data_IF_688453976193
#
_entry.id   IF_688453976193
#
_cell.length_a   1.000
_cell.length_b   1.000
_cell.length_c   1.000
_cell.angle_alpha   90.00
_cell.angle_beta   90.00
_cell.angle_gamma   90.00
#
_symmetry.space_group_name_H-M   'P 1'
#
loop_
_entity.id
_entity.type
_entity.pdbx_description
1 polymer ?
#
# COMPACT_ATOMS: atom_id res chain seq x y z
N UNK A 1 10.12 -30.04 -26.12
CA UNK A 1 9.78 -30.41 -24.54
C UNK A 1 8.56 -29.49 -23.53
N UNK A 2 7.25 -30.15 -23.93
CA UNK A 2 6.04 -29.43 -24.23
C UNK A 2 5.79 -30.08 -22.34
N UNK A 3 5.72 -28.87 -21.78
CA UNK A 3 5.46 -28.93 -20.15
C UNK A 3 3.75 -28.97 -20.33
N UNK A 4 3.31 -30.06 -19.85
CA UNK A 4 2.16 -30.31 -19.87
C UNK A 4 1.09 -29.40 -19.15
N UNK A 5 -0.14 -29.54 -19.23
CA UNK A 5 -0.78 -27.90 -19.07
C UNK A 5 -1.40 -28.07 -17.07
N UNK A 6 -0.94 -29.33 -17.06
CA UNK A 6 -1.26 -29.67 -15.00
C UNK A 6 -0.11 -28.83 -14.50
N UNK A 7 1.54 -29.46 -14.91
CA UNK A 7 2.41 -28.26 -14.39
C UNK A 7 2.29 -27.15 -14.49
N UNK A 8 1.94 -26.52 -15.39
CA UNK A 8 1.39 -24.52 -15.68
C UNK A 8 0.55 -24.29 -14.82
N UNK A 9 -0.64 -25.40 -14.36
CA UNK A 9 -1.45 -24.97 -13.31
C UNK A 9 -0.94 -25.13 -12.04
N UNK A 10 0.20 -25.82 -12.07
CA UNK A 10 0.56 -26.24 -10.52
C UNK A 10 1.52 -24.89 -9.97
N UNK A 11 2.24 -24.75 -11.35
CA UNK A 11 2.98 -23.67 -11.05
C UNK A 11 2.49 -21.93 -11.06
N UNK A 12 1.16 -21.82 -11.80
CA UNK A 12 0.44 -21.07 -11.78
C UNK A 12 -0.15 -20.84 -10.02
N UNK A 13 -0.36 -22.31 -9.77
CA UNK A 13 -1.14 -22.47 -8.05
C UNK A 13 -0.06 -21.94 -7.42
N UNK A 14 1.01 -22.64 -7.36
CA UNK A 14 2.27 -22.30 -6.75
C UNK A 14 2.69 -21.01 -6.80
N UNK A 15 2.61 -20.18 -7.72
CA UNK A 15 2.83 -18.16 -7.56
C UNK A 15 1.75 -17.98 -7.69
N UNK A 16 0.26 -18.27 -6.90
CA UNK A 16 -0.79 -17.85 -5.98
C UNK A 16 -0.45 -17.96 -4.42
N UNK A 17 0.19 -18.96 -4.52
CA UNK A 17 0.38 -19.92 -2.61
C UNK A 17 1.49 -18.53 -2.31
N UNK A 18 2.40 -17.92 -3.44
CA UNK A 18 3.40 -17.55 -2.60
C UNK A 18 2.95 -15.78 -2.58
N UNK A 19 2.07 -15.31 -3.07
CA UNK A 19 1.20 -14.40 -2.47
C UNK A 19 0.45 -14.46 -1.50
N UNK A 20 -0.23 -15.82 -0.71
CA UNK A 20 -0.79 -15.79 0.17
C UNK A 20 -0.22 -16.33 1.19
N UNK A 21 0.64 -16.71 1.73
CA UNK A 21 1.49 -16.87 2.81
C UNK A 21 0.81 -16.97 3.98
N UNK A 22 0.45 -15.94 4.73
CA UNK A 22 -0.42 -15.62 6.03
C UNK A 22 -1.40 -16.78 5.67
N UNK A 23 -2.42 -16.74 4.75
CA UNK A 23 -3.61 -17.86 4.43
C UNK A 23 -3.05 -18.96 4.40
N UNK A 24 -2.01 -19.64 3.89
CA UNK A 24 -1.58 -21.10 4.06
C UNK A 24 -1.24 -20.93 5.23
N UNK A 25 -0.29 -20.41 6.02
CA UNK A 25 -0.24 -20.33 7.25
C UNK A 25 -1.57 -20.86 8.35
N UNK A 26 -2.78 -19.71 8.40
CA UNK A 26 -3.74 -19.69 9.04
C UNK A 26 -4.33 -21.04 8.78
N UNK A 27 -4.53 -21.48 7.49
CA UNK A 27 -5.41 -23.25 7.99
C UNK A 27 -4.13 -24.32 7.69
N UNK A 28 -3.30 -24.10 8.00
CA UNK A 28 -2.23 -25.07 8.67
C UNK A 28 -2.38 -25.04 9.99
N UNK A 29 -2.53 -23.26 10.85
CA UNK A 29 -3.03 -23.71 11.98
C UNK A 29 -4.11 -24.17 12.81
N UNK A 30 -4.95 -24.12 11.95
CA UNK A 30 -6.51 -23.73 12.36
C UNK A 30 -6.51 -25.59 12.01
N UNK A 31 -5.62 -26.45 11.20
CA UNK A 31 -6.31 -27.91 10.99
C UNK A 31 -4.96 -28.43 12.24
N UNK A 32 -4.32 -28.08 12.81
CA UNK A 32 -3.12 -28.17 13.71
C UNK A 32 -4.39 -28.20 15.21
N UNK A 33 -5.24 -26.85 15.51
CA UNK A 33 -5.58 -27.12 16.39
C UNK A 33 -7.23 -25.64 16.05
N UNK A 34 -8.22 -26.66 16.17
CA UNK A 34 -9.49 -25.58 16.02
C UNK A 34 -9.37 -23.80 16.77
N UNK A 35 -8.98 -23.97 17.92
CA UNK A 35 -8.67 -22.76 18.76
C UNK A 35 -8.21 -21.68 17.92
N UNK A 36 -6.83 -22.12 16.90
CA UNK A 36 -6.36 -20.94 16.19
C UNK A 36 -7.62 -20.74 15.33
N UNK A 37 -8.60 -20.33 15.34
CA UNK A 37 -9.79 -19.80 14.66
C UNK A 37 -9.25 -18.34 14.56
N UNK A 38 -9.10 -17.93 16.36
CA UNK A 38 -8.48 -16.44 16.88
C UNK A 38 -7.31 -15.89 15.93
N UNK A 39 -6.62 -16.67 15.04
CA UNK A 39 -5.50 -15.98 14.01
C UNK A 39 -6.12 -15.69 12.95
N UNK A 40 -7.44 -15.38 12.37
CA UNK A 40 -7.93 -15.13 11.47
C UNK A 40 -7.90 -13.61 11.00
N UNK A 41 -7.86 -13.18 12.18
CA UNK A 41 -7.69 -11.76 12.22
C UNK A 41 -6.22 -11.45 11.56
N UNK A 42 -5.28 -12.52 11.89
CA UNK A 42 -4.39 -11.60 11.59
C UNK A 42 -4.05 -11.96 10.54
N UNK A 43 -4.45 -13.20 9.82
CA UNK A 43 -4.49 -13.17 7.94
C UNK A 43 -5.55 -12.55 7.36
N UNK A 44 -6.04 -11.79 7.85
CA UNK A 44 -6.89 -11.11 7.18
C UNK A 44 -6.18 -9.51 7.34
N UNK A 45 -5.50 -9.11 8.29
CA UNK A 45 -4.34 -8.69 8.43
C UNK A 45 -3.18 -8.54 7.15
N UNK A 46 -2.42 -9.81 7.06
CA UNK A 46 -1.69 -10.07 6.12
C UNK A 46 -2.38 -9.86 5.10
N UNK A 47 -3.13 -10.44 4.40
CA UNK A 47 -3.62 -10.08 3.43
C UNK A 47 -4.29 -8.76 2.83
N UNK A 48 -4.79 -7.99 3.54
CA UNK A 48 -4.72 -6.37 3.63
C UNK A 48 -3.43 -5.65 3.10
N UNK A 49 -2.49 -6.42 4.13
CA UNK A 49 -1.20 -5.53 4.23
C UNK A 49 -0.31 -5.94 2.63
N UNK A 50 -0.79 -6.87 2.02
CA UNK A 50 -0.35 -7.27 0.62
C UNK A 50 -1.57 -6.96 -0.45
N UNK A 51 -2.06 -5.62 -0.38
CA UNK A 51 -2.98 -4.95 -1.51
C UNK A 51 -3.87 -6.17 -1.80
N UNK A 52 -4.46 -7.24 -1.20
CA UNK A 52 -5.10 -8.69 -1.60
C UNK A 52 -6.57 -8.33 -2.23
N UNK A 53 -7.00 -6.93 -1.62
CA UNK A 53 -8.26 -6.76 -1.63
C UNK A 53 -8.64 -5.93 -2.70
N UNK A 54 -7.58 -5.33 -3.39
CA UNK A 54 -7.64 -4.41 -4.99
C UNK A 54 -8.61 -5.16 -6.20
N UNK A 55 -9.69 -5.52 -5.63
CA UNK A 55 -11.25 -5.92 -5.97
C UNK A 55 -11.60 -4.46 -7.13
N UNK A 56 -12.56 -4.74 -8.15
CA UNK A 56 -13.94 -3.77 -7.52
C UNK A 56 -14.58 -3.35 -6.55
N UNK A 57 -15.03 -4.23 -5.84
CA UNK A 57 -15.56 -3.61 -4.93
C UNK A 57 -14.64 -3.72 -3.47
N UNK A 58 -13.71 -3.66 -3.46
CA UNK A 58 -12.02 -3.64 -2.77
C UNK A 58 -12.38 -4.57 -1.57
N UNK A 59 -12.81 -5.61 -1.60
CA UNK A 59 -13.21 -6.61 -0.58
C UNK A 59 -11.95 -7.96 -1.07
N UNK A 60 -11.61 -8.67 0.37
CA UNK A 60 -11.24 -10.03 -0.11
C UNK A 60 -11.86 -10.96 -0.74
N UNK A 61 -11.45 -11.81 -1.46
CA UNK A 61 -12.31 -12.87 -2.24
C UNK A 61 -11.39 -13.97 -1.96
N UNK A 62 -12.20 -14.84 -2.59
CA UNK A 62 -11.33 -16.30 -3.07
C UNK A 62 -11.46 -17.06 -1.31
N UNK A 63 -10.20 -17.49 -1.26
CA UNK A 63 -9.85 -18.28 0.28
C UNK A 63 -9.47 -17.62 1.03
N UNK A 64 -9.26 -15.72 0.88
CA UNK A 64 -9.37 -15.24 1.91
C UNK A 64 -10.98 -14.56 2.50
N UNK A 65 -11.56 -14.52 1.60
CA UNK A 65 -12.90 -14.55 1.94
C UNK A 65 -13.34 -15.60 2.69
N UNK A 66 -13.16 -17.09 2.99
CA UNK A 66 -13.40 -17.75 3.69
C UNK A 66 -13.15 -17.89 5.08
N UNK A 67 -11.44 -17.31 5.26
CA UNK A 67 -10.76 -16.94 6.28
C UNK A 67 -11.78 -15.73 7.23
N UNK A 68 -12.60 -14.38 6.40
CA UNK A 68 -13.18 -13.49 6.78
C UNK A 68 -14.69 -14.03 6.88
N UNK A 69 -15.51 -15.15 6.50
CA UNK A 69 -16.59 -15.37 6.64
C UNK A 69 -16.53 -16.17 8.48
N UNK A 70 -15.57 -17.00 8.29
CA UNK A 70 -15.27 -17.59 9.72
C UNK A 70 -15.00 -16.92 11.23
N UNK A 71 -13.63 -15.96 10.56
CA UNK A 71 -14.03 -14.51 11.75
C UNK A 71 -15.12 -14.40 12.27
N UNK A 72 -16.15 -14.06 10.86
CA UNK A 72 -17.22 -13.18 11.07
C UNK A 72 -18.14 -13.92 11.81
N UNK A 73 -18.25 -15.65 11.57
CA UNK A 73 -19.39 -16.07 12.68
C UNK A 73 -19.25 -16.45 13.96
N UNK A 74 -17.79 -16.00 14.17
CA UNK A 74 -16.85 -16.16 15.37
C UNK A 74 -17.03 -14.77 16.41
N UNK A 75 -17.80 -13.96 15.38
CA UNK A 75 -18.09 -12.77 16.09
C UNK A 75 -16.19 -11.75 16.24
N UNK A 76 -15.56 -12.32 15.56
CA UNK A 76 -13.85 -11.52 15.80
C UNK A 76 -14.04 -10.13 15.14
N UNK A 77 -14.81 -10.48 13.73
CA UNK A 77 -14.50 -9.24 12.81
C UNK A 77 -16.24 -9.17 12.36
N UNK A 78 -16.25 -7.25 12.45
CA UNK A 78 -17.23 -7.08 11.25
C UNK A 78 -16.91 -6.56 9.96
N UNK A 79 -17.37 -6.55 9.21
CA UNK A 79 -17.16 -7.03 7.79
C UNK A 79 -18.36 -5.32 7.32
N UNK A 80 -17.98 -3.88 6.75
CA UNK A 80 -18.87 -3.30 6.64
C UNK A 80 -18.44 -3.06 5.39
N UNK A 81 -19.42 -1.98 4.16
CA UNK A 81 -19.21 -1.15 3.19
C UNK A 81 -18.96 0.30 3.88
N UNK A 82 -17.68 0.64 3.44
CA UNK A 82 -17.43 2.33 4.02
C UNK A 82 -16.08 2.85 3.05
N UNK A 83 -15.96 4.30 3.38
CA UNK A 83 -15.14 4.79 2.89
C UNK A 83 -13.96 4.40 3.65
N UNK A 84 -12.86 4.18 2.57
CA UNK A 84 -11.43 3.23 2.86
C UNK A 84 -10.29 4.19 3.17
N UNK A 85 -10.80 5.18 3.90
CA UNK A 85 -9.62 6.39 4.22
C UNK A 85 -9.19 5.50 5.40
N UNK A 86 -7.68 5.95 5.52
CA UNK A 86 -6.57 5.75 6.33
C UNK A 86 -6.72 6.20 7.82
N UNK A 87 -6.94 6.08 8.82
CA UNK A 87 -7.08 6.53 10.37
C UNK A 87 -8.34 6.10 10.65
N UNK A 88 -9.19 5.24 10.08
CA UNK A 88 -10.63 5.31 10.11
C UNK A 88 -11.02 5.47 11.59
N UNK A 89 -10.61 5.15 12.70
CA UNK A 89 -10.35 4.83 13.99
C UNK A 89 -9.71 5.76 14.44
N UNK A 90 -8.38 6.25 14.61
CA UNK A 90 -7.33 6.78 14.72
C UNK A 90 -7.41 8.60 14.58
N UNK A 91 -7.83 9.01 13.60
CA UNK A 91 -7.39 10.50 12.86
C UNK A 91 -8.80 11.12 12.74
N UNK A 92 -8.65 12.24 13.44
CA UNK A 92 -9.45 13.53 12.75
C UNK A 92 -10.35 13.40 11.40
N UNK A 93 -11.31 13.25 10.72
CA UNK A 93 -12.10 13.50 9.24
C UNK A 93 -10.78 13.54 8.18
N UNK A 94 -10.64 15.39 8.59
CA UNK A 94 -9.76 16.11 7.58
C UNK A 94 -8.20 15.46 7.85
N UNK A 95 -7.90 14.87 8.85
CA UNK A 95 -6.60 13.96 8.95
C UNK A 95 -6.74 12.79 7.77
N UNK A 96 -8.16 12.22 8.29
CA UNK A 96 -7.94 10.81 7.16
C UNK A 96 -7.90 10.70 6.24
N UNK A 97 -8.90 11.74 5.67
CA UNK A 97 -8.62 12.53 3.92
C UNK A 97 -7.49 12.30 3.35
N UNK A 98 -6.58 13.28 4.35
CA UNK A 98 -5.11 13.81 3.54
C UNK A 98 -4.29 13.09 3.72
N UNK A 99 -4.05 11.84 4.45
CA UNK A 99 -3.41 11.45 4.81
C UNK A 99 -3.51 10.06 3.91
N UNK A 100 -4.85 10.10 3.26
CA UNK A 100 -5.49 8.53 1.68
C UNK A 100 -4.48 8.83 1.00
N UNK A 101 -3.82 7.80 0.73
CA UNK A 101 -3.12 8.10 -0.73
C UNK A 101 -3.15 6.91 -1.44
N UNK A 102 -3.92 5.61 -1.22
CA UNK A 102 -4.52 4.26 -1.99
C UNK A 102 -6.05 4.58 -1.84
N UNK A 103 -7.23 4.90 -2.20
CA UNK A 103 -6.81 6.30 -3.60
C UNK A 103 -6.20 7.19 -3.45
N UNK A 104 -5.59 7.93 -4.28
CA UNK A 104 -4.44 8.91 -4.43
C UNK A 104 -5.61 10.23 -4.68
N UNK A 105 -6.33 11.39 -3.97
CA UNK A 105 -7.25 12.37 -3.99
C UNK A 105 -6.29 13.72 -4.41
N UNK A 106 -6.26 14.20 -6.21
CA UNK A 106 -5.31 15.22 -6.20
C UNK A 106 -6.26 16.27 -5.73
N UNK A 107 -5.02 16.98 -5.14
CA UNK A 107 -5.52 18.45 -4.16
C UNK A 107 -6.27 18.26 -2.69
N UNK A 108 -6.28 17.18 -2.30
CA UNK A 108 -6.79 16.34 -1.12
C UNK A 108 -6.07 15.61 -0.40
N UNK A 109 -5.15 14.84 -1.24
CA UNK A 109 -4.33 13.99 -0.56
C UNK A 109 -2.95 14.68 -0.25
N UNK A 110 -2.10 14.77 0.76
CA UNK A 110 -1.39 15.62 1.70
C UNK A 110 -1.55 16.85 1.64
N UNK A 111 -3.05 17.30 1.91
CA UNK A 111 -3.26 18.56 1.76
C UNK A 111 -4.37 18.79 2.96
N UNK A 112 -3.53 19.20 4.35
CA UNK A 112 -4.66 18.99 5.27
C UNK A 112 -5.50 19.91 5.17
N UNK A 113 -5.01 21.30 5.60
CA UNK A 113 -5.85 22.82 5.12
C UNK A 113 -7.18 22.66 3.99
N UNK A 114 -6.62 22.23 2.65
CA UNK A 114 -7.42 21.68 2.30
C UNK A 114 -8.59 20.81 2.32
N UNK A 115 -8.42 19.85 2.83
CA UNK A 115 -9.03 18.81 3.53
C UNK A 115 -9.89 18.99 4.46
N UNK A 116 -9.64 19.96 5.58
CA UNK A 116 -10.28 20.79 6.68
C UNK A 116 -11.26 21.56 6.09
N UNK A 117 -11.05 22.31 5.01
CA UNK A 117 -11.98 23.47 4.47
C UNK A 117 -13.33 22.46 3.29
N UNK A 118 -12.58 21.21 2.72
CA UNK A 118 -13.20 20.33 2.27
C UNK A 118 -14.61 19.80 3.26
N UNK A 119 -14.31 18.97 4.26
CA UNK A 119 -15.37 18.82 5.43
C UNK A 119 -16.00 19.98 6.32
N UNK A 120 -15.38 21.02 6.14
CA UNK A 120 -16.51 22.32 6.80
C UNK A 120 -17.46 22.82 5.94
N UNK A 121 -17.09 23.08 4.35
CA UNK A 121 -17.90 23.19 3.29
C UNK A 121 -18.96 22.28 3.20
N UNK A 122 -19.03 20.96 3.64
CA UNK A 122 -20.32 20.05 3.75
C UNK A 122 -20.96 20.30 4.61
N UNK A 123 -20.65 20.80 5.88
CA UNK A 123 -21.55 21.12 7.18
C UNK A 123 -21.39 20.01 8.00
N UNK A 124 -20.36 19.48 7.64
CA UNK A 124 -19.79 18.01 8.93
C UNK A 124 -19.14 18.56 9.84
N UNK A 125 -20.16 18.22 11.08
CA UNK A 125 -19.28 19.22 12.24
C UNK A 125 -18.03 18.01 12.30
N UNK A 126 -16.93 18.54 12.61
CA UNK A 126 -14.96 17.74 13.04
C UNK A 126 -15.02 17.61 14.67
N UNK A 127 -15.93 18.17 15.18
CA UNK A 127 -16.16 17.71 16.94
C UNK A 127 -17.50 17.21 17.26
N UNK A 128 -17.05 16.36 18.43
CA UNK A 128 -17.78 16.48 19.70
C UNK A 128 -17.69 17.00 20.74
N UNK A 129 -18.05 17.52 21.23
CA UNK A 129 -17.64 18.71 22.09
C UNK A 129 -16.43 19.11 21.80
N UNK A 130 -15.31 18.67 22.77
CA UNK A 130 -13.80 19.10 22.97
C UNK A 130 -13.43 18.14 22.18
N UNK A 131 -13.85 17.02 21.58
CA UNK A 131 -12.94 15.62 21.03
C UNK A 131 -12.95 15.91 19.70
N UNK A 132 -12.03 15.48 18.68
CA UNK A 132 -11.94 15.08 17.38
C UNK A 132 -13.06 14.55 17.00
N UNK A 133 -14.08 14.28 15.78
CA UNK A 133 -14.54 12.70 15.08
C UNK A 133 -14.00 12.32 14.30
N UNK A 134 -13.89 10.93 14.30
CA UNK A 134 -13.37 10.25 13.27
C UNK A 134 -14.20 9.67 11.78
N UNK A 135 -13.65 9.09 11.41
CA UNK A 135 -14.58 8.79 9.94
C UNK A 135 -15.39 7.20 10.65
N UNK A 136 -15.05 7.08 11.68
CA UNK A 136 -16.31 5.74 12.34
C UNK A 136 -16.66 6.43 13.56
N UNK A 137 -16.92 8.17 13.49
CA UNK A 137 -17.65 8.43 13.77
C UNK A 137 -19.39 9.29 13.37
N UNK A 138 -18.59 9.12 11.75
CA UNK A 138 -19.55 9.81 10.80
C UNK A 138 -20.80 9.10 10.69
N UNK A 139 -22.11 9.41 10.46
CA UNK A 139 -23.58 9.15 9.89
C UNK A 139 -23.55 8.38 8.77
N UNK A 140 -23.81 7.60 8.21
CA UNK A 140 -24.39 7.63 6.93
C UNK A 140 -24.28 8.11 5.52
N UNK A 141 -25.28 9.32 6.24
CA UNK A 141 -25.65 10.77 5.32
C UNK A 141 -24.63 11.35 5.38
N UNK A 142 -23.55 11.60 6.23
CA UNK A 142 -22.38 12.50 6.10
C UNK A 142 -21.31 11.75 5.38
N UNK A 143 -21.49 10.52 5.18
CA UNK A 143 -20.47 9.34 4.36
C UNK A 143 -20.83 10.06 3.28
N UNK A 144 -22.22 9.44 2.97
CA UNK A 144 -22.72 9.99 1.58
C UNK A 144 -22.35 10.98 0.66
N UNK A 145 -22.42 12.16 1.94
CA UNK A 145 -22.12 13.87 1.36
C UNK A 145 -21.14 13.86 1.14
N UNK A 146 -19.75 13.63 1.72
CA UNK A 146 -18.60 13.32 1.18
C UNK A 146 -18.27 12.49 -0.28
N UNK A 147 -19.10 11.19 -0.06
CA UNK A 147 -18.84 10.34 -1.63
C UNK A 147 -19.45 10.84 -1.97
N UNK A 148 -20.37 11.48 -2.59
CA UNK A 148 -21.33 12.66 -3.85
C UNK A 148 -20.08 13.96 -4.38
N UNK A 149 -19.74 14.25 -3.07
CA UNK A 149 -19.03 15.77 -4.00
C UNK A 149 -17.33 15.14 -4.08
N UNK A 150 -16.65 13.75 -3.22
CA UNK A 150 -15.55 13.81 -3.94
C UNK A 150 -15.60 12.89 -5.67
N UNK A 151 -16.82 12.06 -5.91
CA UNK A 151 -17.39 12.07 -7.07
C UNK A 151 -17.23 13.09 -7.87
N UNK A 152 -18.07 14.09 -7.50
CA UNK A 152 -18.22 15.61 -8.47
C UNK A 152 -16.49 16.61 -8.27
N UNK A 153 -15.94 16.16 -7.75
CA UNK A 153 -14.45 17.08 -7.65
C UNK A 153 -13.76 16.03 -8.47
N UNK A 154 -13.54 14.41 -8.40
CA UNK A 154 -12.65 13.98 -9.07
C UNK A 154 -13.20 13.82 -10.88
N UNK A 155 -14.61 13.94 -10.97
CA UNK A 155 -15.07 13.23 -12.26
C UNK A 155 -14.41 14.70 -13.56
N UNK A 156 -14.32 16.17 -12.26
CA UNK A 156 -14.29 17.06 -12.64
C UNK A 156 -12.52 17.53 -13.20
N UNK A 157 -11.88 16.90 -12.44
CA UNK A 157 -10.79 16.40 -12.93
C UNK A 157 -10.03 15.01 -13.98
N UNK A 158 -11.32 14.59 -14.66
CA UNK A 158 -11.03 13.06 -15.79
C UNK A 158 -11.00 12.08 -14.85
N UNK A 159 -11.28 12.05 -13.30
CA UNK A 159 -11.20 10.50 -12.92
C UNK A 159 -12.23 9.81 -13.50
N UNK A 160 -11.89 8.20 -14.11
CA UNK A 160 -13.07 7.62 -14.33
C UNK A 160 -13.82 6.86 -13.06
N UNK A 161 -14.99 6.57 -13.20
CA UNK A 161 -16.49 6.50 -12.18
C UNK A 161 -16.02 4.93 -11.58
N UNK A 162 -15.15 4.28 -12.41
CA UNK A 162 -14.22 2.95 -11.59
C UNK A 162 -13.02 3.32 -10.35
N UNK A 163 -11.75 4.30 -10.87
CA UNK A 163 -11.12 4.84 -10.08
C UNK A 163 -12.17 5.61 -8.69
N UNK A 164 -12.87 6.25 -9.16
CA UNK A 164 -14.06 6.93 -7.89
C UNK A 164 -14.69 5.95 -6.99
N UNK A 165 -14.86 4.86 -7.42
CA UNK A 165 -15.61 3.80 -6.97
C UNK A 165 -14.28 3.35 -5.95
N UNK A 166 -13.10 3.04 -6.34
CA UNK A 166 -12.16 2.60 -5.33
C UNK A 166 -12.22 3.42 -4.18
N UNK A 167 -12.68 4.03 -4.07
CA UNK A 167 -13.19 5.45 -2.59
C UNK A 167 -14.03 4.38 -1.33
N UNK A 168 -14.82 3.32 -2.20
CA UNK A 168 -15.08 2.67 -1.21
C UNK A 168 -15.13 1.27 -1.08
N UNK A 169 -15.51 0.45 0.13
CA UNK A 169 -15.34 -1.06 -0.02
C UNK A 169 -14.76 -1.43 1.12
N UNK A 170 -14.59 -2.78 1.35
CA UNK A 170 -15.06 -3.80 2.63
C UNK A 170 -13.71 -3.12 3.53
N UNK A 171 -14.51 -2.64 4.53
CA UNK A 171 -13.64 -2.20 5.85
C UNK A 171 -13.56 -3.51 7.33
N UNK A 172 -12.72 -4.10 7.81
CA UNK A 172 -12.61 -5.08 8.57
C UNK A 172 -12.37 -4.93 9.97
N UNK A 173 -13.30 -4.65 10.93
CA UNK A 173 -13.57 -4.44 12.01
C UNK A 173 -13.15 -5.49 12.85
N UNK A 174 -12.07 -5.35 13.74
CA UNK A 174 -11.59 -6.51 14.69
C UNK A 174 -12.26 -6.26 16.51
N UNK A 175 -13.17 -6.55 16.84
CA UNK A 175 -14.41 -6.22 17.78
C UNK A 175 -14.10 -6.97 18.86
N UNK A 176 -12.39 -7.40 19.01
CA UNK A 176 -11.63 -7.70 20.86
C UNK A 176 -10.66 -6.93 20.87
N UNK A 177 -10.12 -6.02 19.37
CA UNK A 177 -9.76 -4.79 19.87
C UNK A 177 -9.95 -3.52 20.42
N UNK A 178 -9.31 -2.53 21.43
CA UNK A 178 -9.86 -1.37 21.96
C UNK A 178 -10.17 -0.22 20.54
N UNK A 179 -11.43 0.57 20.60
CA UNK A 179 -11.58 1.36 20.23
C UNK A 179 -10.58 2.44 20.28
N UNK A 180 -10.42 3.26 19.40
CA UNK A 180 -9.65 4.35 19.23
C UNK A 180 -8.08 3.75 18.68
N UNK A 181 -7.80 2.21 18.43
CA UNK A 181 -5.99 1.72 18.26
C UNK A 181 -6.42 1.50 16.80
N UNK A 182 -5.16 1.73 16.60
CA UNK A 182 -5.00 1.02 15.02
C UNK A 182 -4.91 -0.45 15.04
N UNK A 183 -5.13 -1.12 15.88
CA UNK A 183 -5.19 -2.61 15.77
C UNK A 183 -6.69 -3.16 15.56
N UNK A 184 -7.87 -2.07 15.61
CA UNK A 184 -9.26 -2.33 15.57
C UNK A 184 -9.35 -2.75 14.34
N UNK A 185 -8.53 -1.75 13.42
CA UNK A 185 -9.18 -1.63 11.66
C UNK A 185 -7.89 -2.17 11.19
N UNK A 186 -8.21 -3.37 10.36
CA UNK A 186 -7.51 -4.42 9.61
C UNK A 186 -6.39 -3.82 8.59
N UNK A 187 -6.69 -2.12 7.89
CA UNK A 187 -5.14 -2.22 7.53
C UNK A 187 -4.75 -0.75 7.93
N UNK A 188 -5.60 -0.26 9.32
CA UNK A 188 -4.59 0.55 10.07
C UNK A 188 -3.39 -0.47 11.00
N UNK A 189 -3.84 -1.57 11.21
CA UNK A 189 -3.23 -2.80 11.70
C UNK A 189 -1.92 -3.17 10.71
N UNK A 190 -2.16 -3.50 9.75
CA UNK A 190 -1.21 -3.82 8.68
C UNK A 190 -0.28 -2.81 8.39
N UNK A 191 -0.65 -1.35 8.31
CA UNK A 191 0.19 -0.22 8.15
C UNK A 191 1.19 -0.10 9.47
N UNK A 192 0.73 -0.49 10.74
CA UNK A 192 1.32 -0.55 11.80
C UNK A 192 2.27 -1.75 12.34
N UNK A 193 2.32 -2.69 11.80
CA UNK A 193 3.19 -3.38 11.61
C UNK A 193 4.08 -3.53 10.33
N UNK A 194 4.24 -3.17 9.23
CA UNK A 194 4.50 -2.95 8.36
C UNK A 194 5.65 -1.57 8.58
N UNK A 195 5.22 -0.33 9.37
CA UNK A 195 6.12 0.32 10.30
C UNK A 195 7.06 -0.06 11.05
N UNK A 196 6.37 -0.63 11.68
CA UNK A 196 8.15 -1.60 12.46
C UNK A 196 8.93 -2.17 12.11
N UNK A 197 8.55 -3.26 11.25
CA UNK A 197 9.56 -4.32 10.52
C UNK A 197 10.29 -2.99 9.57
N UNK A 198 9.73 -1.94 9.24
CA UNK A 198 10.49 -0.64 8.21
C UNK A 198 11.46 0.03 9.28
N UNK A 199 11.20 0.27 10.46
CA UNK A 199 11.96 0.99 11.04
C UNK A 199 12.66 0.20 12.06
N UNK A 200 13.00 -1.35 11.68
CA UNK A 200 14.22 -2.38 12.22
C UNK A 200 13.56 -2.85 13.29
N UNK A 201 12.58 -2.76 14.12
CA UNK A 201 11.67 -3.68 15.16
C UNK A 201 10.84 -4.32 14.80
N UNK A 202 10.96 -5.94 14.10
CA UNK A 202 10.12 -6.68 13.97
C UNK A 202 9.89 -7.52 15.54
N UNK A 203 10.41 -7.29 16.37
CA UNK A 203 10.39 -7.89 17.25
C UNK A 203 8.89 -7.73 17.98
N UNK A 204 8.69 -6.50 17.84
CA UNK A 204 7.33 -5.31 18.03
C UNK A 204 6.49 -5.64 17.61
N UNK A 205 6.32 -5.74 16.26
CA UNK A 205 5.41 -6.19 15.47
C UNK A 205 4.83 -7.64 15.97
N UNK A 206 5.92 -8.48 15.97
CA UNK A 206 5.30 -9.45 16.30
C UNK A 206 5.17 -9.89 17.56
N UNK A 207 5.30 -9.46 18.60
CA UNK A 207 4.61 -9.15 20.24
C UNK A 207 3.43 -8.47 20.47
N UNK A 208 2.92 -7.69 19.06
CA UNK A 208 1.68 -6.90 18.61
C UNK A 208 0.83 -8.06 18.30
N UNK A 209 1.40 -9.11 17.82
CA UNK A 209 0.32 -10.66 17.04
C UNK A 209 0.23 -11.24 17.69
N UNK A 210 0.57 -11.31 18.61
CA UNK A 210 0.76 -12.36 20.06
C UNK A 210 0.14 -11.61 21.06
N UNK A 211 -0.89 -10.96 21.43
CA UNK A 211 -1.71 -10.13 21.58
C UNK A 211 -0.94 -8.94 22.85
N UNK A 212 0.34 -8.61 22.59
CA UNK A 212 0.76 -7.57 23.50
C UNK A 212 -0.18 -6.37 23.29
N UNK A 213 -0.52 -5.68 24.02
CA UNK A 213 -1.03 -4.42 24.41
C UNK A 213 -0.27 -3.20 25.27
N UNK A 214 -0.49 -2.24 25.91
CA UNK A 214 0.05 -0.96 26.48
C UNK A 214 1.19 -0.47 25.82
N UNK A 215 2.40 -0.80 26.58
CA UNK A 215 3.66 0.17 26.43
C UNK A 215 4.29 -0.52 25.17
N UNK A 216 3.86 -2.01 24.45
CA UNK A 216 4.17 -2.29 22.89
C UNK A 216 3.53 -1.48 22.20
N UNK A 217 2.46 -1.35 22.32
CA UNK A 217 1.36 -0.42 21.43
C UNK A 217 1.76 0.71 21.62
N UNK A 218 1.95 1.37 22.38
CA UNK A 218 2.37 2.41 22.25
C UNK A 218 4.06 3.08 21.59
N UNK A 219 4.76 1.80 21.92
CA UNK A 219 5.96 2.28 21.28
C UNK A 219 5.80 1.88 19.50
N UNK A 220 4.21 0.85 19.02
CA UNK A 220 4.56 0.73 17.93
C UNK A 220 4.01 1.97 17.08
N UNK A 221 2.97 2.65 18.17
CA UNK A 221 1.95 4.24 17.55
C UNK A 221 3.64 5.14 17.79
N UNK A 222 4.18 5.05 18.25
CA UNK A 222 5.75 6.03 18.24
C UNK A 222 6.87 5.78 16.83
N UNK A 223 7.00 4.38 16.36
CA UNK A 223 7.48 3.94 15.33
C UNK A 223 6.87 4.27 14.10
N UNK A 224 5.22 4.44 13.91
CA UNK A 224 4.76 4.73 12.94
C UNK A 224 4.81 6.08 12.31
N UNK A 225 4.40 6.71 13.97
CA UNK A 225 4.84 8.25 13.14
C UNK A 225 6.06 9.28 12.50
N UNK A 226 7.42 8.03 13.28
CA UNK A 226 8.42 8.34 12.95
C UNK A 226 8.88 7.94 11.44
N UNK A 227 8.15 6.83 11.18
CA UNK A 227 7.94 6.50 10.14
C UNK A 227 7.74 7.14 8.84
N UNK A 228 6.50 7.69 9.28
CA UNK A 228 5.63 9.17 8.43
C UNK A 228 6.97 9.93 8.00
N UNK A 229 7.25 10.73 9.30
CA UNK A 229 8.32 11.68 9.55
C UNK A 229 9.21 11.66 8.34
N UNK A 230 9.60 10.60 8.47
CA UNK A 230 11.17 9.85 7.84
C UNK A 230 10.49 9.57 6.63
N UNK A 231 9.37 9.32 5.94
CA UNK A 231 9.30 9.18 4.66
C UNK A 231 8.85 11.12 3.81
N UNK A 232 8.24 11.70 4.78
CA UNK A 232 7.79 13.20 4.15
C UNK A 232 9.06 13.95 3.94
N UNK A 233 9.86 13.91 4.76
CA UNK A 233 11.35 14.78 5.18
C UNK A 233 12.01 13.87 3.35
N UNK A 234 12.25 12.90 3.42
CA UNK A 234 12.92 12.09 2.10
C UNK A 234 12.21 12.25 0.84
N UNK A 235 10.86 12.53 0.92
CA UNK A 235 10.25 12.91 -0.58
C UNK A 235 10.39 14.61 -0.35
N UNK A 236 10.17 15.22 0.31
CA UNK A 236 10.73 16.95 0.45
C UNK A 236 12.21 16.94 -0.29
N UNK A 237 13.40 16.51 0.25
CA UNK A 237 14.21 16.36 0.20
C UNK A 237 14.52 16.08 -1.51
N UNK A 238 13.74 15.10 -1.94
CA UNK A 238 14.23 14.69 -3.55
C UNK A 238 13.16 15.37 -4.18
N UNK A 239 12.00 16.15 -4.36
CA UNK A 239 11.64 17.12 -4.84
C UNK A 239 12.50 18.67 -5.05
N UNK A 240 12.93 18.79 -3.70
CA UNK A 240 13.84 20.08 -3.28
C UNK A 240 15.61 19.68 -4.01
N UNK A 241 15.82 18.98 -3.97
CA UNK A 241 17.24 18.71 -4.61
C UNK A 241 17.00 18.62 -6.22
N UNK A 242 17.93 19.01 -6.79
CA UNK A 242 17.88 19.02 -8.66
C UNK A 242 18.70 17.82 -8.52
N UNK A 243 17.88 17.14 -10.11
CA UNK A 243 18.87 16.56 -10.84
C UNK A 243 17.96 15.10 -9.76
N UNK A 244 17.47 14.73 -8.62
CA UNK A 244 17.12 13.66 -8.27
C UNK A 244 15.58 12.85 -8.77
N UNK A 245 14.73 13.32 -9.49
CA UNK A 245 13.48 13.15 -10.16
C UNK A 245 14.29 13.81 -11.84
N UNK A 246 14.41 12.48 -12.33
CA UNK A 246 15.05 12.98 -14.04
C UNK A 246 13.81 12.36 -14.64
N UNK A 247 12.66 13.21 -15.52
CA UNK A 247 12.29 13.04 -16.38
C UNK A 247 13.01 12.57 -17.73
N UNK A 248 12.61 11.07 -18.53
CA UNK A 248 12.89 10.42 -19.77
C UNK A 248 11.91 10.04 -20.83
N UNK A 249 12.17 10.08 -22.18
CA UNK A 249 11.39 10.03 -22.81
C UNK A 249 10.30 8.91 -22.43
N UNK A 250 10.43 8.14 -21.84
CA UNK A 250 9.25 7.09 -21.78
C UNK A 250 9.05 6.58 -19.93
N UNK A 251 9.88 7.40 -19.04
CA UNK A 251 10.19 6.96 -17.46
C UNK A 251 10.29 8.10 -16.81
N UNK A 252 10.41 7.82 -15.43
CA UNK A 252 10.54 8.67 -14.97
C UNK A 252 12.03 7.69 -14.10
N UNK A 253 13.25 8.61 -13.33
CA UNK A 253 14.21 8.03 -13.02
C UNK A 253 14.68 8.87 -11.81
N UNK A 254 14.21 8.00 -10.32
CA UNK A 254 14.60 9.00 -9.11
C UNK A 254 15.40 8.06 -8.16
N UNK A 255 16.64 9.14 -8.53
CA UNK A 255 17.95 9.09 -7.84
C UNK A 255 17.91 9.60 -6.49
N UNK A 256 17.90 8.43 -5.20
CA UNK A 256 17.63 8.40 -3.92
C UNK A 256 18.70 8.23 -3.60
N UNK A 257 20.08 8.31 -3.91
CA UNK A 257 21.42 7.88 -2.84
C UNK A 257 21.57 8.79 -1.68
N UNK A 258 21.82 8.65 -0.83
CA UNK A 258 22.77 9.41 0.22
C UNK A 258 21.24 10.17 0.56
N UNK A 259 19.77 10.15 0.28
CA UNK A 259 18.54 10.45 0.49
C UNK A 259 17.62 9.16 1.16
N UNK A 260 17.42 8.57 0.58
CA UNK A 260 16.61 7.08 1.47
C UNK A 260 17.38 5.79 1.71
N UNK A 261 16.84 5.49 2.44
CA UNK A 261 17.90 4.07 3.03
C UNK A 261 16.81 2.82 1.92
N UNK A 262 17.49 2.06 2.17
CA UNK A 262 16.84 0.67 1.19
C UNK A 262 15.47 0.49 1.58
N UNK A 263 15.61 0.60 3.01
CA UNK A 263 14.06 -0.42 3.22
C UNK A 263 12.95 0.74 2.77
N UNK A 264 13.38 2.13 2.55
CA UNK A 264 12.55 3.07 2.30
C UNK A 264 12.05 3.17 1.04
N UNK A 265 12.99 2.73 0.06
CA UNK A 265 13.00 2.98 -1.59
C UNK A 265 11.23 2.61 -2.04
N UNK A 266 10.66 1.67 -1.48
CA UNK A 266 9.53 0.99 -2.14
C UNK A 266 8.64 1.43 -1.62
N UNK A 267 8.25 1.96 -0.63
CA UNK A 267 7.13 2.97 -0.22
C UNK A 267 7.05 4.72 -0.62
N UNK A 268 8.28 4.71 -0.69
CA UNK A 268 8.79 5.90 -1.60
C UNK A 268 8.69 6.08 -3.05
N UNK A 269 8.94 5.09 -3.74
CA UNK A 269 8.75 4.91 -5.26
C UNK A 269 7.18 4.76 -5.45
N UNK A 270 6.64 4.04 -4.28
CA UNK A 270 4.85 4.34 -4.58
C UNK A 270 4.32 5.23 -4.50
N UNK A 271 4.45 6.26 -3.32
CA UNK A 271 4.39 7.58 -3.14
C UNK A 271 4.22 8.34 -3.92
N UNK A 272 5.57 8.32 -4.73
CA UNK A 272 5.54 8.84 -5.74
C UNK A 272 5.24 8.69 -7.21
N UNK A 273 4.72 7.23 -7.17
CA UNK A 273 3.98 7.12 -8.54
C UNK A 273 2.30 7.13 -8.04
N UNK A 274 1.94 7.95 -7.10
CA UNK A 274 0.87 7.94 -7.25
C UNK A 274 0.39 9.55 -6.78
N UNK A 275 1.47 10.38 -6.15
CA UNK A 275 1.40 11.62 -6.01
C UNK A 275 1.05 12.08 -7.59
N UNK A 276 0.12 13.50 -7.75
CA UNK A 276 -0.18 14.12 -8.47
C UNK A 276 0.69 14.89 -9.58
N UNK A 277 2.03 14.57 -9.01
CA UNK A 277 3.06 15.63 -9.62
C UNK A 277 4.01 14.61 -10.58
N UNK A 278 3.54 13.78 -10.93
CA UNK A 278 4.38 12.97 -11.88
C UNK A 278 3.37 12.33 -12.87
N UNK A 279 3.69 12.38 -14.56
CA UNK A 279 2.82 11.49 -15.15
C UNK A 279 2.61 10.26 -14.85
N UNK A 280 0.83 9.61 -15.09
CA UNK A 280 0.96 8.12 -14.34
C UNK A 280 1.14 7.55 -15.88
N UNK A 281 1.53 8.45 -16.90
CA UNK A 281 1.86 7.11 -18.30
C UNK A 281 3.11 6.59 -18.35
N UNK A 282 4.00 7.31 -17.12
CA UNK A 282 4.81 6.73 -17.22
C UNK A 282 5.35 6.43 -15.98
N UNK A 283 6.16 4.81 -16.28
CA UNK A 283 7.19 4.26 -14.83
C UNK A 283 8.00 4.95 -14.28
N UNK A 284 7.70 4.98 -13.23
CA UNK A 284 8.75 5.61 -12.10
C UNK A 284 10.18 4.11 -11.83
N UNK A 285 11.28 4.43 -11.82
CA UNK A 285 12.57 3.63 -11.64
C UNK A 285 13.40 4.38 -10.31
N UNK A 286 13.34 4.09 -8.72
CA UNK A 286 13.63 4.43 -8.21
C UNK A 286 14.94 3.68 -7.57
N UNK A 287 16.29 4.52 -7.45
CA UNK A 287 17.05 3.59 -7.31
C UNK A 287 17.81 4.52 -5.63
N UNK A 288 18.61 3.37 -4.86
CA UNK A 288 19.64 3.87 -3.83
C UNK A 288 20.64 3.18 -3.83
N UNK A 289 21.65 3.30 -2.75
CA UNK A 289 22.38 2.49 -2.50
C UNK A 289 22.14 1.64 -1.37
N UNK A 290 22.52 0.86 -1.40
CA UNK A 290 22.71 -0.50 -0.44
C UNK A 290 24.00 -0.68 0.59
N UNK A 291 24.04 -0.91 2.20
CA UNK A 291 24.80 -1.26 2.82
C UNK A 291 25.73 -1.83 2.26
N UNK A 292 25.74 -2.80 1.41
CA UNK A 292 26.97 -3.70 0.65
C UNK A 292 27.48 -3.49 -0.08
N UNK A 293 27.31 -1.81 -0.73
CA UNK A 293 27.76 -1.42 -1.91
C UNK A 293 26.88 -1.84 -3.32
N UNK A 294 26.31 -2.65 -3.15
CA UNK A 294 24.86 -2.78 -4.02
C UNK A 294 23.96 -1.45 -4.03
N UNK A 295 23.34 -1.55 -5.65
CA UNK A 295 22.78 -0.65 -6.02
C UNK A 295 20.89 -1.40 -6.10
N UNK A 296 20.09 -0.90 -5.10
CA UNK A 296 18.45 -1.15 -5.04
C UNK A 296 17.98 -0.35 -5.62
N UNK A 297 16.91 -1.26 -6.96
CA UNK A 297 16.11 -0.38 -7.52
C UNK A 297 14.51 -1.00 -6.97
N UNK A 298 13.64 0.05 -7.32
CA UNK A 298 12.47 -0.51 -6.94
C UNK A 298 11.45 0.47 -8.22
N UNK A 299 10.85 -0.26 -8.77
CA UNK A 299 10.15 0.34 -10.52
C UNK A 299 8.49 -0.22 -9.85
N UNK A 300 7.90 1.03 -10.40
CA UNK A 300 6.35 1.24 -9.96
C UNK A 300 5.88 1.71 -11.75
N UNK A 301 4.41 1.21 -12.17
CA UNK A 301 3.68 1.02 -13.48
C UNK A 301 2.43 1.38 -12.73
N UNK A 302 1.76 2.26 -13.62
CA UNK A 302 0.20 2.13 -13.36
C UNK A 302 -0.69 1.11 -14.00
N UNK A 303 -1.97 0.54 -13.63
CA UNK A 303 -2.80 -0.43 -14.22
C UNK A 303 -2.62 -0.68 -15.49
N UNK A 304 -2.99 0.88 -15.88
CA UNK A 304 -3.05 1.53 -17.51
C UNK A 304 -2.14 1.53 -18.82
N UNK A 305 -0.42 1.18 -17.51
CA UNK A 305 0.41 0.82 -18.31
C UNK A 305 0.62 -1.12 -18.52
N UNK A 306 0.14 -1.46 -17.42
CA UNK A 306 -0.13 -2.88 -17.72
C UNK A 306 -0.88 -3.59 -18.67
N UNK A 307 -2.25 -2.97 -18.78
CA UNK A 307 -3.28 -3.18 -19.47
C UNK A 307 -2.94 -3.32 -20.96
N UNK A 308 -1.79 -2.10 -21.56
CA UNK A 308 -1.14 -1.97 -22.68
C UNK A 308 0.03 -3.18 -22.97
N UNK A 309 0.40 -3.64 -22.17
CA UNK A 309 1.27 -4.88 -22.40
C UNK A 309 2.50 -4.77 -21.00
N UNK A 310 2.97 -3.71 -20.37
CA UNK A 310 3.81 -3.70 -20.05
C UNK A 310 3.84 -4.70 -18.64
N UNK A 311 4.99 -5.25 -18.53
CA UNK A 311 5.63 -6.07 -17.32
C UNK A 311 6.55 -5.42 -16.94
N UNK A 312 6.79 -4.51 -15.32
CA UNK A 312 7.80 -4.03 -15.18
C UNK A 312 8.72 -4.94 -14.54
N UNK A 313 8.08 -6.12 -13.37
CA UNK A 313 8.72 -7.06 -13.05
C UNK A 313 9.84 -8.22 -14.65
N UNK A 314 9.20 -8.31 -15.43
CA UNK A 314 10.18 -9.06 -16.61
C UNK A 314 11.45 -8.19 -16.74
N UNK A 315 10.20 -6.81 -16.99
CA UNK A 315 11.69 -5.52 -17.08
C UNK A 315 13.21 -5.44 -16.10
N UNK A 316 12.93 -5.61 -15.13
CA UNK A 316 13.20 -5.12 -14.06
C UNK A 316 14.21 -6.26 -14.49
N UNK A 317 13.80 -8.03 -14.15
CA UNK A 317 14.44 -8.90 -14.39
C UNK A 317 15.38 -9.65 -15.50
N UNK A 318 15.11 -9.14 -16.59
CA UNK A 318 15.44 -8.98 -17.63
C UNK A 318 17.03 -7.89 -18.10
N UNK A 319 16.84 -6.65 -17.54
CA UNK A 319 17.59 -5.64 -17.51
C UNK A 319 18.96 -5.66 -16.20
N UNK A 320 18.42 -6.24 -15.00
CA UNK A 320 19.52 -6.70 -14.31
C UNK A 320 20.35 -7.85 -14.54
N UNK A 321 19.41 -8.75 -14.96
CA UNK A 321 20.25 -10.29 -15.18
C UNK A 321 21.51 -10.17 -16.31
N UNK A 322 21.66 -8.77 -17.54
CA UNK A 322 22.25 -8.21 -18.73
C UNK A 322 23.50 -7.57 -18.07
N UNK A 323 23.79 -7.43 -16.66
CA UNK A 323 24.54 -6.41 -16.35
C UNK A 323 24.90 -6.98 -14.70
N UNK A 324 24.60 -8.11 -14.83
CA UNK A 324 24.97 -9.19 -13.70
C UNK A 324 24.22 -8.55 -11.91
N UNK A 325 23.06 -8.16 -11.86
CA UNK A 325 22.31 -7.95 -10.90
C UNK A 325 20.95 -9.15 -11.03
N UNK A 326 20.13 -9.13 -10.39
CA UNK A 326 18.92 -9.66 -10.13
C UNK A 326 17.69 -8.94 -10.16
N UNK A 327 16.93 -9.45 -10.59
CA UNK A 327 15.41 -8.83 -10.72
C UNK A 327 14.50 -9.37 -10.82
N UNK A 328 12.98 -8.57 -10.18
CA UNK A 328 11.53 -9.52 -10.49
C UNK A 328 10.40 -9.16 -10.32
N UNK A 329 9.38 -9.39 -9.90
CA UNK A 329 8.21 -9.05 -9.13
C UNK A 329 6.97 -9.23 -9.81
N UNK A 330 6.09 -8.15 -10.16
CA UNK A 330 4.62 -8.00 -10.68
C UNK A 330 4.62 -6.89 -11.68
N UNK A 331 3.61 -6.73 -12.93
CA UNK A 331 3.75 -6.34 -13.78
C UNK A 331 3.69 -4.71 -13.06
N UNK A 332 3.06 -4.59 -12.15
CA UNK A 332 2.54 -2.87 -11.67
C UNK A 332 4.22 -2.86 -10.60
N UNK A 333 4.89 -3.57 -9.68
CA UNK A 333 5.85 -3.40 -8.87
C UNK A 333 6.97 -4.70 -9.33
N UNK A 334 7.64 -4.00 -8.95
CA UNK A 334 8.96 -4.81 -9.43
C UNK A 334 9.94 -4.17 -8.60
N UNK A 335 11.05 -4.98 -8.68
CA UNK A 335 12.39 -4.66 -7.86
C UNK A 335 13.37 -4.97 -8.78
N UNK A 336 14.56 -4.79 -8.11
CA UNK A 336 16.26 -5.45 -9.05
C UNK A 336 17.60 -5.24 -7.90
N UNK A 337 18.27 -5.59 -7.50
CA UNK A 337 20.01 -5.18 -7.13
C UNK A 337 20.48 -5.50 -8.15
N UNK A 338 21.46 -4.24 -7.96
CA UNK A 338 22.26 -4.76 -9.63
C UNK A 338 23.30 -3.44 -9.09
N UNK A 339 24.77 -3.94 -9.50
CA UNK A 339 26.18 -3.35 -8.91
C UNK A 339 26.50 -2.61 -8.85
N UNK A 340 27.50 -1.72 -8.41
CA UNK A 340 27.30 0.01 -8.11
C UNK A 340 28.16 0.45 -9.51
N UNK A 341 27.73 1.11 -10.13
CA UNK A 341 28.27 1.97 -11.36
C UNK A 341 28.00 1.12 -12.53
N UNK A 342 26.72 0.63 -12.14
CA UNK A 342 26.01 -0.07 -13.59
C UNK A 342 24.86 0.39 -14.06
N UNK A 343 24.17 1.75 -12.89
CA UNK A 343 23.29 2.34 -13.11
C UNK A 343 22.61 3.00 -14.21
N UNK A 344 23.67 3.84 -14.93
CA UNK A 344 23.54 4.28 -16.33
C UNK A 344 23.13 2.99 -17.48
N UNK A 345 24.21 2.12 -17.33
CA UNK A 345 23.89 0.75 -18.32
C UNK A 345 22.51 0.24 -17.75
N UNK A 346 22.14 0.29 -16.88
CA UNK A 346 20.49 -0.09 -16.56
C UNK A 346 19.53 0.02 -17.05
N UNK A 347 19.52 1.88 -16.63
CA UNK A 347 18.53 2.54 -17.49
C UNK A 347 18.51 2.82 -18.88
N UNK A 348 19.46 2.33 -19.19
CA UNK A 348 19.33 2.50 -20.78
C UNK A 348 18.86 1.04 -21.43
N UNK A 349 18.83 -0.30 -20.69
CA UNK A 349 18.24 -0.76 -21.04
C UNK A 349 16.99 -0.87 -20.77
N UNK A 350 16.47 -0.55 -19.75
CA UNK A 350 14.64 -0.41 -19.03
C UNK A 350 14.27 0.45 -19.77
N UNK A 351 14.56 1.54 -20.31
CA UNK A 351 14.28 2.45 -21.00
C UNK A 351 14.24 2.11 -22.78
N UNK A 352 14.77 1.27 -23.45
CA UNK A 352 14.85 0.67 -24.12
C UNK A 352 13.53 -0.45 -24.18
N UNK A 353 13.45 -1.44 -22.94
CA UNK A 353 12.59 -2.28 -23.46
C UNK A 353 11.02 -1.72 -22.83
N UNK A 354 10.87 -0.35 -22.25
CA UNK A 354 9.64 0.00 -22.02
C UNK A 354 9.44 0.58 -23.38
N UNK A 355 10.27 1.34 -24.09
CA UNK A 355 9.93 1.85 -25.42
C UNK A 355 9.36 0.43 -26.52
N UNK A 356 10.03 -0.51 -26.72
CA UNK A 356 9.49 -1.41 -27.15
C UNK A 356 8.20 -1.99 -26.80
N UNK A 357 7.74 -1.49 -25.54
CA UNK A 357 6.50 -1.95 -25.74
C UNK A 357 5.17 -1.09 -25.44
N UNK A 358 5.84 0.06 -25.05
CA UNK A 358 4.96 1.19 -25.41
C UNK A 358 5.11 2.70 -25.70
#
# INVERSE_FOLDING_TARGET
MVMGKSEKDFFESCKIAAEEILNVCYFVAKEMDEKNLDQSCLAIVGALGDLQDKTKNRCLQSLNKQIVEEAKNKGLVEVTEDLLFYGRETRPIHKAISTTMNPFIPGLSGEEDKCLGFVVNLGIPLKDGDRWRSISDLTQEEKQKIFSQLTIYLSSKGFSEESIFQLIGCVYTFLEEDKWTPLRDGREFASLLNACVKMGKPGIAASLCLGSRGEILDEAQNLLNEYRKTIGQCISLLIETPKTIVEHEKMYVVRCHNIVDEKMLSPIATILSISGGLNPNKPIIALTSMKDGRIKVSARASQTLTDKGLNIGLIMQTAAEKIGGKGGGHSVAAGATIPQGKEGEFIRFVEQMVKETI
#
